data_IF_571364478221
#
_entry.id   IF_571364478221
#
_cell.length_a   1.000
_cell.length_b   1.000
_cell.length_c   1.000
_cell.angle_alpha   90.00
_cell.angle_beta   90.00
_cell.angle_gamma   90.00
#
_symmetry.space_group_name_H-M   'P 1'
#
loop_
_entity.id
_entity.type
_entity.pdbx_description
1 polymer ?
#
# COMPACT_ATOMS: atom_id res chain seq x y z
N UNK A 1 -28.48 -4.22 33.64
CA UNK A 1 -26.97 -4.62 33.02
C UNK A 1 -25.78 -4.95 33.97
N UNK A 2 -25.23 -6.24 33.91
CA UNK A 2 -23.86 -5.80 35.39
C UNK A 2 -23.35 -5.74 34.29
N UNK A 3 -22.30 -4.54 34.74
CA UNK A 3 -21.46 -4.34 34.44
C UNK A 3 -20.02 -4.70 35.54
N UNK A 4 -19.61 -5.84 35.19
CA UNK A 4 -18.46 -7.06 35.55
C UNK A 4 -16.92 -5.73 34.89
N UNK A 5 -16.75 -4.88 35.91
CA UNK A 5 -15.01 -3.79 35.41
C UNK A 5 -14.32 -4.68 35.83
N UNK A 6 -13.71 -5.20 34.67
CA UNK A 6 -12.67 -6.36 34.60
C UNK A 6 -11.35 -5.67 34.60
N UNK A 7 -10.47 -6.05 35.70
CA UNK A 7 -8.93 -5.10 36.29
C UNK A 7 -8.16 -5.88 35.19
N UNK A 8 -8.24 -6.20 34.13
CA UNK A 8 -7.16 -6.75 33.09
C UNK A 8 -6.26 -5.68 32.60
N UNK A 9 -5.23 -6.59 32.21
CA UNK A 9 -4.29 -5.28 31.35
C UNK A 9 -5.14 -5.04 29.94
N UNK A 10 -5.05 -3.36 29.89
CA UNK A 10 -5.80 -2.92 28.68
C UNK A 10 -4.97 -3.62 27.55
N UNK A 11 -6.37 -3.56 26.80
CA UNK A 11 -6.53 -4.07 25.27
C UNK A 11 -5.17 -3.58 24.51
N UNK A 12 -4.97 -4.32 24.08
CA UNK A 12 -3.67 -3.86 22.79
C UNK A 12 -4.28 -4.32 21.60
N UNK A 13 -3.81 -3.76 20.64
CA UNK A 13 -3.50 -4.92 18.67
C UNK A 13 -1.93 -4.31 18.64
N UNK A 14 -1.47 -5.41 17.80
CA UNK A 14 -0.28 -5.00 16.69
C UNK A 14 -0.99 -5.59 15.83
N UNK A 15 -0.21 -4.40 14.63
CA UNK A 15 -0.03 -4.60 13.25
C UNK A 15 1.33 -4.74 12.32
N UNK A 16 1.21 -5.77 11.86
CA UNK A 16 2.80 -5.60 10.69
C UNK A 16 2.09 -5.76 9.09
N UNK A 17 2.64 -4.93 8.55
CA UNK A 17 2.26 -5.04 6.68
C UNK A 17 3.61 -5.55 6.12
N UNK A 18 3.26 -6.80 5.13
CA UNK A 18 4.32 -7.29 4.54
C UNK A 18 3.70 -7.70 2.94
N UNK A 19 4.65 -7.77 2.20
CA UNK A 19 4.07 -8.59 1.00
C UNK A 19 3.14 -9.85 1.01
N UNK A 20 2.76 -10.21 0.52
CA UNK A 20 1.84 -11.28 0.69
C UNK A 20 2.50 -12.60 0.30
N UNK A 21 3.61 -12.70 -0.61
CA UNK A 21 4.25 -13.56 -1.01
C UNK A 21 3.49 -13.87 -2.60
N UNK A 22 2.29 -13.68 -2.57
CA UNK A 22 1.20 -14.07 -3.97
C UNK A 22 1.00 -12.58 -4.48
N UNK A 23 0.82 -12.69 -5.86
CA UNK A 23 0.68 -11.72 -6.71
C UNK A 23 0.44 -10.11 -6.22
N UNK A 24 0.80 -8.67 -6.61
CA UNK A 24 0.37 -7.72 -6.20
C UNK A 24 -0.47 -7.33 -4.88
N UNK A 25 -0.86 -8.46 -4.09
CA UNK A 25 -1.12 -8.03 -2.72
C UNK A 25 -0.11 -7.71 -1.46
N UNK A 26 -0.15 -6.57 -0.92
CA UNK A 26 -0.21 -6.02 0.64
C UNK A 26 -0.53 -7.19 1.32
N UNK A 27 -0.72 -7.75 2.40
CA UNK A 27 -0.62 -8.16 4.11
C UNK A 27 -0.73 -7.01 5.19
N UNK A 28 -2.25 -7.15 5.60
CA UNK A 28 -1.90 -6.75 6.62
C UNK A 28 -2.40 -7.84 8.00
N UNK A 29 -1.38 -7.88 8.49
CA UNK A 29 -1.26 -9.18 10.04
C UNK A 29 -1.90 -8.29 11.17
N UNK A 30 -2.90 -8.95 12.05
CA UNK A 30 -3.43 -7.72 12.87
C UNK A 30 -3.33 -9.05 13.96
N UNK A 31 -2.75 -8.43 15.37
CA UNK A 31 -3.14 -9.52 16.71
C UNK A 31 -3.97 -8.43 17.66
N UNK A 32 -4.81 -9.27 18.12
CA UNK A 32 -5.69 -8.69 18.91
C UNK A 32 -4.86 -9.28 20.36
N UNK A 33 -4.79 -7.97 21.32
CA UNK A 33 -4.45 -8.93 22.81
C UNK A 33 -5.65 -8.23 23.82
N UNK A 34 -6.17 -9.49 24.75
CA UNK A 34 -7.16 -9.34 25.35
C UNK A 34 -8.43 -9.91 25.31
N UNK A 35 -9.57 -9.62 26.13
CA UNK A 35 -10.62 -10.18 25.64
C UNK A 35 -11.26 -9.81 24.36
N UNK A 36 -11.51 -10.69 23.15
CA UNK A 36 -12.31 -10.16 22.23
C UNK A 36 -13.51 -10.85 21.87
N UNK A 37 -14.80 -10.07 21.38
CA UNK A 37 -15.70 -10.50 20.79
C UNK A 37 -15.56 -11.23 19.73
N UNK A 38 -16.55 -12.39 19.29
CA UNK A 38 -16.56 -13.33 17.87
C UNK A 38 -17.84 -13.33 17.40
N UNK A 39 -18.20 -13.42 16.26
CA UNK A 39 -19.63 -14.12 15.64
C UNK A 39 -19.16 -14.56 14.56
N UNK A 40 -20.03 -15.77 14.14
CA UNK A 40 -20.21 -15.90 12.78
C UNK A 40 -21.54 -16.00 12.01
N UNK A 41 -22.22 -14.80 12.44
CA UNK A 41 -22.96 -14.35 11.82
C UNK A 41 -23.21 -13.39 12.40
N UNK A 42 -23.57 -12.21 11.39
CA UNK A 42 -23.68 -10.73 11.54
C UNK A 42 -25.12 -10.01 10.44
N UNK A 43 -25.66 -9.64 10.57
CA UNK A 43 -26.99 -9.25 10.26
C UNK A 43 -26.25 -7.71 9.03
N UNK A 44 -27.45 -7.93 7.60
CA UNK A 44 -27.01 -6.78 6.70
C UNK A 44 -27.05 -5.36 7.47
N UNK A 45 -27.21 -5.16 8.56
CA UNK A 45 -26.65 -3.55 9.56
C UNK A 45 -25.34 -4.15 10.35
N UNK A 46 -24.19 -5.13 10.28
CA UNK A 46 -23.70 -5.14 11.14
C UNK A 46 -23.62 -5.44 12.25
N UNK A 47 -24.82 -5.58 13.11
CA UNK A 47 -25.77 -6.18 14.24
C UNK A 47 -25.29 -7.80 14.53
N UNK A 48 -25.27 -8.28 15.58
CA UNK A 48 -24.06 -9.29 15.92
C UNK A 48 -25.86 -10.02 16.01
N UNK A 49 -25.75 -11.12 14.68
CA UNK A 49 -27.27 -12.08 14.86
C UNK A 49 -26.96 -13.48 15.13
N UNK A 50 -26.21 -13.81 15.40
CA UNK A 50 -25.52 -15.18 16.18
C UNK A 50 -25.66 -14.71 17.45
N UNK A 51 -25.16 -15.87 19.10
CA UNK A 51 -24.77 -15.76 19.93
C UNK A 51 -22.85 -15.49 20.15
N UNK A 52 -23.20 -14.42 19.93
CA UNK A 52 -21.36 -14.01 20.07
C UNK A 52 -20.87 -14.65 21.74
N UNK A 53 -19.71 -14.53 21.62
CA UNK A 53 -19.06 -15.59 22.45
C UNK A 53 -17.34 -14.48 22.67
N UNK A 54 -17.26 -14.42 24.16
CA UNK A 54 -15.90 -13.51 24.48
C UNK A 54 -14.76 -14.78 24.25
N UNK A 55 -13.88 -14.44 23.18
CA UNK A 55 -12.84 -15.58 23.30
C UNK A 55 -11.71 -14.44 24.36
N UNK A 56 -10.93 -14.92 25.36
CA UNK A 56 -10.09 -14.63 26.35
C UNK A 56 -8.96 -14.73 25.80
N UNK A 57 -8.70 -15.23 24.52
CA UNK A 57 -7.41 -15.87 23.06
C UNK A 57 -7.46 -14.81 22.86
N UNK A 58 -5.81 -14.51 22.53
CA UNK A 58 -5.49 -13.19 21.32
C UNK A 58 -6.05 -14.42 19.85
N UNK A 59 -6.54 -12.80 19.30
CA UNK A 59 -6.61 -13.18 17.82
C UNK A 59 -5.64 -13.02 16.86
N UNK A 60 -5.34 -13.70 15.75
CA UNK A 60 -4.63 -13.25 14.84
C UNK A 60 -5.49 -13.64 13.74
N UNK A 61 -5.35 -12.74 12.50
CA UNK A 61 -5.88 -12.75 10.94
C UNK A 61 -4.96 -11.97 10.64
N UNK A 62 -5.20 -12.02 9.39
CA UNK A 62 -4.68 -11.52 8.17
C UNK A 62 -5.92 -10.91 7.07
N UNK A 63 -5.57 -9.42 6.81
CA UNK A 63 -6.35 -9.42 5.81
C UNK A 63 -5.00 -8.83 4.22
N UNK A 64 -5.86 -8.75 3.60
CA UNK A 64 -4.57 -8.55 2.38
C UNK A 64 -5.38 -7.53 1.18
N UNK A 65 -4.65 -6.62 0.83
CA UNK A 65 -5.32 -5.91 0.02
C UNK A 65 -4.66 -6.00 -1.34
N UNK A 66 -5.09 -5.74 -2.37
CA UNK A 66 -4.90 -6.58 -4.18
C UNK A 66 -3.78 -4.65 -4.37
N UNK A 67 -3.63 -4.29 -5.38
CA UNK A 67 -2.93 -3.15 -5.97
C UNK A 67 -4.13 -2.69 -6.97
N UNK A 68 -5.02 -4.18 -7.66
CA UNK A 68 -6.37 -4.17 -8.38
C UNK A 68 -7.27 -2.87 -7.88
N UNK A 69 -7.94 -3.05 -6.55
CA UNK A 69 -8.79 -2.23 -5.37
C UNK A 69 -7.84 -1.88 -4.32
N UNK A 70 -7.07 -0.80 -4.70
CA UNK A 70 -6.12 -0.40 -3.98
C UNK A 70 -6.94 0.36 -2.57
N UNK A 71 -7.03 0.14 -1.24
CA UNK A 71 -8.03 0.21 -0.04
C UNK A 71 -6.93 1.56 0.38
N UNK A 72 -5.90 1.46 -0.21
CA UNK A 72 -4.87 2.81 0.91
C UNK A 72 -4.99 4.03 1.09
N UNK A 73 -5.55 4.61 0.38
CA UNK A 73 -5.91 5.52 0.78
C UNK A 73 -7.47 6.22 1.33
N UNK A 74 -8.09 4.94 0.87
CA UNK A 74 -9.35 5.05 2.04
C UNK A 74 -8.77 4.42 3.41
N UNK A 75 -8.25 3.37 3.81
CA UNK A 75 -7.53 3.16 5.19
C UNK A 75 -6.89 4.63 6.10
N UNK A 76 -5.95 5.23 4.93
CA UNK A 76 -5.50 6.70 5.59
C UNK A 76 -6.87 7.59 5.89
N UNK A 77 -7.74 7.82 5.11
CA UNK A 77 -8.87 8.44 5.42
C UNK A 77 -9.91 8.18 6.65
N UNK A 78 -9.60 6.58 6.60
CA UNK A 78 -10.45 6.11 8.05
C UNK A 78 -9.54 6.22 9.54
N UNK A 79 -8.27 6.51 9.12
CA UNK A 79 -7.44 6.71 10.27
C UNK A 79 -7.32 8.16 10.67
N UNK A 80 -7.41 9.05 9.81
CA UNK A 80 -7.93 10.57 10.15
C UNK A 80 -9.32 10.89 10.66
N UNK A 81 -10.62 10.01 10.07
CA UNK A 81 -11.54 10.16 10.84
C UNK A 81 -11.69 9.78 12.24
N UNK A 82 -10.79 8.86 12.34
CA UNK A 82 -10.79 8.33 14.00
C UNK A 82 -9.95 9.60 14.76
N UNK A 83 -8.94 9.85 13.99
CA UNK A 83 -7.73 11.41 14.67
C UNK A 83 -8.71 12.14 15.33
N UNK A 84 -9.65 12.70 14.13
CA UNK A 84 -10.27 13.80 14.65
C UNK A 84 -12.05 13.46 15.34
N UNK A 85 -12.21 12.41 15.82
CA UNK A 85 -12.64 11.41 16.82
C UNK A 85 -14.63 11.59 16.33
N UNK A 86 -14.62 11.10 14.78
CA UNK A 86 -15.67 10.48 14.21
C UNK A 86 -16.20 9.92 14.97
N UNK A 87 -17.76 9.86 14.99
CA UNK A 87 -18.37 9.18 15.89
C UNK A 87 -18.23 7.71 15.86
N UNK A 88 -18.74 7.26 14.35
CA UNK A 88 -18.90 6.29 13.46
C UNK A 88 -17.83 6.04 12.22
N UNK A 89 -16.97 5.61 11.79
CA UNK A 89 -16.75 5.55 10.18
C UNK A 89 -16.01 4.09 10.01
N UNK A 90 -15.39 3.87 8.56
CA UNK A 90 -15.44 2.30 8.08
C UNK A 90 -14.81 2.41 6.89
N UNK A 91 -13.57 1.52 6.46
CA UNK A 91 -13.14 1.45 5.06
C UNK A 91 -12.84 -0.09 4.94
N UNK A 92 -13.18 -0.33 3.62
CA UNK A 92 -13.28 -1.62 2.65
C UNK A 92 -12.28 -2.27 2.06
N UNK A 93 -12.37 -3.03 1.99
CA UNK A 93 -11.61 -3.65 1.13
C UNK A 93 -11.91 -4.84 0.53
N UNK A 94 -11.25 -5.34 -0.85
CA UNK A 94 -11.92 -6.61 -1.69
C UNK A 94 -10.53 -6.62 -2.08
N UNK A 95 -10.24 -8.27 -1.96
CA UNK A 95 -8.67 -8.50 -2.15
C UNK A 95 -9.25 -9.63 -3.48
N UNK A 96 -9.83 -9.58 -4.53
CA UNK A 96 -10.35 -9.88 -5.40
C UNK A 96 -10.81 -11.24 -4.25
N UNK A 97 -11.53 -11.35 -3.59
CA UNK A 97 -11.60 -12.63 -2.91
C UNK A 97 -12.62 -11.99 -1.39
N UNK A 98 -12.63 -12.57 -0.69
CA UNK A 98 -13.40 -12.23 0.67
C UNK A 98 -13.18 -10.30 0.92
N UNK A 99 -14.29 -10.23 0.49
CA UNK A 99 -14.88 -9.07 1.08
C UNK A 99 -14.36 -8.57 2.72
N UNK A 100 -13.95 -7.37 2.97
CA UNK A 100 -14.05 -7.36 4.50
C UNK A 100 -14.09 -6.03 4.27
N UNK A 101 -14.17 -5.52 5.82
CA UNK A 101 -14.72 -4.10 6.27
C UNK A 101 -14.07 -4.05 7.60
N UNK A 102 -13.30 -2.61 7.91
CA UNK A 102 -12.79 -2.35 9.27
C UNK A 102 -13.45 -0.87 9.53
N UNK A 103 -14.25 -1.10 10.92
CA UNK A 103 -14.80 -0.38 11.36
C UNK A 103 -14.48 0.35 12.98
N UNK A 104 -14.87 1.70 13.00
CA UNK A 104 -14.49 2.17 14.48
C UNK A 104 -16.03 3.00 14.76
N UNK A 105 -15.93 2.74 16.23
CA UNK A 105 -17.26 3.38 16.97
C UNK A 105 -16.24 4.14 18.36
N UNK A 106 -16.55 5.50 17.82
CA UNK A 106 -15.99 6.16 19.33
C UNK A 106 -16.99 5.54 20.67
N UNK A 107 -16.00 5.57 21.85
CA UNK A 107 -16.56 5.34 23.03
C UNK A 107 -16.74 6.91 23.44
N UNK A 108 -18.36 6.84 24.36
CA UNK A 108 -18.43 7.97 25.14
C UNK A 108 -18.17 7.68 26.52
N UNK A 109 -17.71 9.42 26.89
CA UNK A 109 -17.05 9.50 28.15
C UNK A 109 -16.04 8.57 29.01
N UNK A 110 -14.85 8.92 28.38
CA UNK A 110 -13.63 7.74 28.49
C UNK A 110 -13.56 6.65 28.50
N UNK A 111 -14.24 6.18 27.77
CA UNK A 111 -14.66 4.76 27.26
C UNK A 111 -13.81 4.66 26.43
N UNK A 112 -12.97 3.41 26.12
CA UNK A 112 -12.80 3.01 24.72
C UNK A 112 -13.81 2.89 23.64
N UNK A 113 -13.13 3.46 22.60
CA UNK A 113 -13.63 3.16 20.98
C UNK A 113 -13.90 1.52 20.71
N UNK A 114 -14.96 0.95 20.10
CA UNK A 114 -14.36 -0.01 19.73
C UNK A 114 -14.16 -0.53 18.35
N UNK A 115 -13.25 -1.17 18.40
CA UNK A 115 -12.76 -1.83 16.60
C UNK A 115 -13.35 -3.03 15.69
N UNK A 116 -14.29 -2.67 15.01
CA UNK A 116 -14.57 -3.86 14.76
C UNK A 116 -13.81 -4.24 13.12
N UNK A 117 -13.56 -5.39 13.06
CA UNK A 117 -13.81 -6.42 11.83
C UNK A 117 -14.05 -7.53 11.26
N UNK A 118 -14.83 -7.05 9.83
CA UNK A 118 -15.37 -8.50 9.63
C UNK A 118 -15.10 -8.44 7.98
N UNK A 119 -15.27 -10.09 7.52
CA UNK A 119 -15.08 -10.36 6.40
C UNK A 119 -16.10 -11.42 6.28
N UNK A 120 -16.86 -11.49 5.19
CA UNK A 120 -17.20 -12.37 4.08
C UNK A 120 -16.74 -13.33 3.11
N UNK A 121 -16.67 -14.04 3.10
CA UNK A 121 -16.72 -15.08 1.60
C UNK A 121 -18.28 -15.54 1.34
N UNK A 122 -17.84 -16.56 0.14
CA UNK A 122 -19.27 -17.69 -0.22
C UNK A 122 -19.66 -18.47 1.07
N UNK A 123 -18.82 -18.54 2.20
CA UNK A 123 -19.04 -19.99 3.00
C UNK A 123 -19.40 -19.22 3.80
N UNK A 124 -18.53 -18.37 4.69
CA UNK A 124 -18.48 -17.80 6.07
C UNK A 124 -18.26 -15.73 6.14
N UNK A 125 -19.21 -15.94 7.42
CA UNK A 125 -19.26 -14.14 7.56
C UNK A 125 -18.79 -14.01 9.03
N UNK A 126 -17.70 -13.87 9.24
CA UNK A 126 -16.71 -13.75 10.20
C UNK A 126 -16.85 -11.87 10.60
N UNK A 127 -17.17 -11.83 12.61
CA UNK A 127 -16.83 -9.92 12.64
C UNK A 127 -16.00 -10.56 14.32
N UNK A 128 -15.18 -9.67 14.22
CA UNK A 128 -14.02 -9.61 15.52
C UNK A 128 -14.20 -8.40 16.31
N UNK A 129 -14.54 -7.94 17.40
CA UNK A 129 -14.57 -6.86 17.94
C UNK A 129 -13.40 -6.27 19.32
N UNK A 130 -12.90 -5.79 19.63
CA UNK A 130 -12.24 -5.10 20.83
C UNK A 130 -12.38 -3.37 21.14
N UNK A 131 -12.54 -3.64 22.04
CA UNK A 131 -12.34 -2.13 22.85
C UNK A 131 -10.80 -1.51 23.10
N UNK A 132 -10.77 -0.70 21.84
CA UNK A 132 -8.79 0.13 22.19
C UNK A 132 -8.90 1.66 22.51
N UNK A 133 -7.90 1.81 23.04
CA UNK A 133 -7.52 3.60 22.83
C UNK A 133 -7.35 4.45 21.18
N UNK A 134 -8.50 4.85 21.14
CA UNK A 134 -8.09 6.04 20.01
C UNK A 134 -6.70 5.69 19.53
N UNK A 135 -5.66 6.58 20.59
CA UNK A 135 -4.20 6.50 19.94
C UNK A 135 -3.36 4.99 20.16
N UNK A 136 -3.98 4.72 20.38
CA UNK A 136 -3.36 2.79 20.20
C UNK A 136 -3.57 2.57 18.88
N UNK A 137 -5.17 2.10 18.85
CA UNK A 137 -5.84 2.66 17.42
C UNK A 137 -4.81 2.96 15.95
N UNK A 138 -5.01 4.17 15.90
CA UNK A 138 -3.92 5.08 14.56
C UNK A 138 -2.57 4.72 15.06
N UNK A 139 -2.35 4.92 16.16
CA UNK A 139 -0.87 4.78 16.57
C UNK A 139 -0.05 3.47 15.76
N UNK A 140 -0.75 2.52 16.18
CA UNK A 140 -0.25 1.18 15.73
C UNK A 140 -0.70 1.10 14.34
N UNK A 141 -1.62 1.07 13.54
CA UNK A 141 -1.88 1.08 12.40
C UNK A 141 -1.39 2.22 11.47
N UNK A 142 -1.10 3.16 11.72
CA UNK A 142 -0.28 4.10 10.66
C UNK A 142 0.80 3.97 10.73
N UNK A 143 1.48 3.92 11.99
CA UNK A 143 3.12 3.18 12.01
C UNK A 143 3.39 1.88 11.82
N UNK A 144 2.55 1.27 11.88
CA UNK A 144 3.06 -0.01 11.05
C UNK A 144 2.81 0.32 9.19
N UNK A 145 1.69 0.77 9.00
CA UNK A 145 2.06 1.01 7.11
C UNK A 145 3.35 1.70 7.30
N UNK A 146 3.86 2.80 8.43
CA UNK A 146 4.72 3.62 7.66
C UNK A 146 6.10 3.12 7.94
N UNK A 147 6.70 2.30 8.82
CA UNK A 147 7.63 1.34 9.09
C UNK A 147 7.71 0.01 7.77
N UNK A 148 6.31 -0.22 7.39
CA UNK A 148 6.77 -1.24 6.56
C UNK A 148 7.30 -0.27 4.84
N UNK A 149 6.98 0.70 4.45
CA UNK A 149 6.73 1.25 3.70
C UNK A 149 7.95 2.29 3.27
N UNK A 150 8.65 2.35 4.14
CA UNK A 150 10.26 2.89 4.95
C UNK A 150 11.64 1.58 5.05
N UNK A 151 10.53 0.67 5.00
CA UNK A 151 11.62 -0.39 4.99
C UNK A 151 12.33 -1.27 3.90
N UNK A 152 13.21 -1.43 4.20
CA UNK A 152 14.12 -2.61 3.07
C UNK A 152 13.05 -3.50 2.46
N UNK A 153 12.65 -4.16 2.87
CA UNK A 153 11.65 -4.84 2.83
C UNK A 153 10.03 -5.22 1.46
N UNK A 154 10.19 -3.47 1.94
CA UNK A 154 8.99 -2.65 0.93
C UNK A 154 9.62 -2.79 -0.84
N UNK A 155 9.12 -3.45 -1.39
CA UNK A 155 9.81 -3.05 -2.90
C UNK A 155 8.26 -2.54 -3.88
N UNK A 156 8.34 -1.23 -4.66
CA UNK A 156 7.48 -0.75 -5.56
C UNK A 156 7.12 -1.29 -6.64
N UNK A 157 7.81 -1.84 -6.68
CA UNK A 157 7.66 -2.57 -8.18
C UNK A 157 6.15 -3.87 -8.10
N UNK A 158 6.39 -4.42 -6.47
CA UNK A 158 5.18 -5.55 -6.10
C UNK A 158 3.90 -5.04 -5.98
N UNK A 159 3.76 -3.23 -6.06
CA UNK A 159 2.31 -3.29 -5.72
C UNK A 159 2.08 -1.53 -6.22
N UNK A 160 2.81 -0.78 -6.06
CA UNK A 160 2.70 0.46 -6.84
C UNK A 160 2.39 0.59 -8.12
N UNK A 161 1.68 1.67 -8.71
CA UNK A 161 1.62 1.99 -10.16
C UNK A 161 3.07 3.06 -10.66
N UNK A 162 3.73 2.56 -11.70
CA UNK A 162 4.74 3.17 -11.74
C UNK A 162 4.63 3.75 -13.08
N UNK A 163 5.21 5.19 -13.14
CA UNK A 163 5.94 5.80 -14.46
C UNK A 163 6.78 5.57 -14.73
N UNK A 164 7.49 5.20 -16.59
CA UNK A 164 8.89 4.83 -16.24
C UNK A 164 10.11 5.41 -15.87
N UNK A 165 9.70 7.10 -15.80
CA UNK A 165 10.44 7.52 -14.99
C UNK A 165 10.81 7.01 -13.53
N UNK A 166 9.72 6.86 -12.38
CA UNK A 166 9.59 6.61 -11.39
C UNK A 166 10.39 5.26 -11.05
N UNK A 167 10.09 4.51 -12.20
CA UNK A 167 10.48 2.95 -12.16
C UNK A 167 12.33 3.08 -12.37
N UNK A 168 13.02 4.32 -13.44
CA UNK A 168 13.93 4.35 -13.68
C UNK A 168 14.60 4.91 -12.18
N UNK A 169 13.72 5.77 -11.58
CA UNK A 169 14.51 6.41 -10.00
C UNK A 169 14.63 5.42 -9.41
N UNK A 170 14.23 4.29 -9.40
CA UNK A 170 14.52 3.14 -8.37
C UNK A 170 15.21 2.01 -9.05
N UNK A 171 15.74 1.93 -10.20
CA UNK A 171 16.83 0.79 -10.26
C UNK A 171 17.88 1.54 -10.89
N UNK A 172 18.07 2.82 -11.01
CA UNK A 172 19.44 3.03 -11.71
C UNK A 172 19.96 3.95 -9.59
N UNK A 173 21.46 3.12 -9.73
CA UNK A 173 22.14 3.14 -8.78
C UNK A 173 23.09 4.49 -9.00
N UNK A 174 23.85 4.66 -9.49
CA UNK A 174 24.56 5.98 -10.21
C UNK A 174 24.18 6.84 -10.77
N UNK A 175 22.66 6.83 -11.33
CA UNK A 175 22.45 8.17 -12.34
C UNK A 175 20.80 9.01 -11.98
N UNK A 176 20.74 9.99 -12.13
CA UNK A 176 19.71 10.35 -12.40
C UNK A 176 18.68 9.89 -13.55
N UNK A 177 16.90 9.98 -13.40
CA UNK A 177 16.66 9.54 -14.50
C UNK A 177 16.52 11.16 -16.00
N UNK A 178 17.22 12.23 -15.21
CA UNK A 178 17.86 13.02 -16.09
C UNK A 178 18.62 12.86 -17.13
N UNK A 179 19.73 12.02 -16.27
CA UNK A 179 20.59 11.43 -17.06
C UNK A 179 20.83 10.67 -18.24
N UNK A 180 19.38 9.55 -17.73
CA UNK A 180 18.65 8.79 -18.59
C UNK A 180 18.07 9.59 -19.73
N UNK A 181 17.59 10.77 -19.53
CA UNK A 181 16.77 11.09 -20.69
C UNK A 181 17.90 11.66 -21.71
N UNK A 182 18.88 12.27 -21.19
CA UNK A 182 19.94 13.18 -22.12
C UNK A 182 20.70 11.99 -22.86
N UNK A 183 21.26 10.68 -22.25
CA UNK A 183 21.63 9.48 -22.78
C UNK A 183 20.62 9.19 -24.31
N UNK A 184 19.49 8.84 -23.72
CA UNK A 184 18.15 8.83 -24.87
C UNK A 184 18.01 9.70 -25.75
N UNK A 185 18.18 11.38 -25.62
CA UNK A 185 18.29 12.42 -26.61
C UNK A 185 19.29 12.26 -27.64
N UNK A 186 20.60 11.56 -27.41
CA UNK A 186 22.40 11.76 -28.10
C UNK A 186 21.93 10.51 -28.87
N UNK A 187 20.72 9.18 -28.89
CA UNK A 187 20.98 8.01 -29.24
C UNK A 187 20.67 8.29 -30.56
N UNK A 188 20.23 7.57 -31.55
CA UNK A 188 19.60 7.34 -32.56
C UNK A 188 18.12 6.40 -32.22
N UNK A 189 16.79 6.41 -32.75
CA UNK A 189 15.71 6.12 -32.18
C UNK A 189 15.80 4.41 -32.09
N UNK A 190 16.62 3.43 -32.67
CA UNK A 190 16.92 2.29 -32.74
C UNK A 190 17.97 2.03 -31.53
N UNK A 191 18.20 2.59 -31.06
CA UNK A 191 19.61 2.61 -30.13
C UNK A 191 18.53 3.00 -28.44
N UNK A 192 18.20 3.83 -28.48
CA UNK A 192 17.38 4.31 -27.70
C UNK A 192 15.93 3.82 -27.48
N UNK A 193 15.16 3.10 -28.42
CA UNK A 193 14.29 1.61 -28.21
C UNK A 193 15.00 0.72 -27.54
N UNK A 194 15.91 0.49 -27.83
CA UNK A 194 16.51 -0.90 -27.25
C UNK A 194 17.43 -0.24 -25.72
N UNK A 195 17.25 0.75 -24.89
CA UNK A 195 17.54 1.06 -24.02
C UNK A 195 16.39 1.24 -23.33
N UNK A 196 15.63 1.48 -23.83
CA UNK A 196 13.49 1.79 -22.94
C UNK A 196 13.51 0.22 -22.81
N UNK A 197 13.46 -0.60 -24.04
CA UNK A 197 13.33 -2.45 -23.53
C UNK A 197 13.65 -2.98 -22.45
N UNK A 198 15.29 -3.06 -22.19
CA UNK A 198 16.00 -3.09 -21.52
C UNK A 198 15.63 -2.75 -19.74
N UNK A 199 15.33 -1.34 -20.05
CA UNK A 199 14.73 -0.97 -19.00
C UNK A 199 13.62 -1.45 -18.37
N UNK A 200 12.64 -1.43 -19.41
CA UNK A 200 11.24 -2.60 -19.36
C UNK A 200 11.66 -4.24 -18.79
N UNK A 201 12.28 -4.59 -19.14
CA UNK A 201 12.85 -6.05 -19.02
C UNK A 201 12.99 -6.13 -17.67
N UNK A 202 14.35 -5.10 -16.96
CA UNK A 202 14.25 -4.78 -15.39
C UNK A 202 13.29 -4.77 -15.25
N UNK A 203 12.76 -3.46 -15.08
CA UNK A 203 11.28 -3.26 -14.62
C UNK A 203 10.49 -4.93 -13.90
N UNK A 204 9.77 -5.22 -15.13
CA UNK A 204 8.89 -6.44 -15.20
C UNK A 204 9.98 -7.82 -14.59
N UNK A 205 10.81 -7.93 -14.62
CA UNK A 205 11.47 -8.85 -13.34
C UNK A 205 11.47 -8.26 -12.19
N UNK A 206 11.66 -7.33 -11.98
CA UNK A 206 11.37 -6.81 -10.13
C UNK A 206 10.18 -7.19 -10.13
N UNK A 207 8.84 -6.69 -10.96
CA UNK A 207 7.42 -7.09 -10.93
C UNK A 207 7.62 -8.68 -10.28
N UNK A 208 8.39 -9.44 -10.98
CA UNK A 208 7.30 -10.83 -10.78
C UNK A 208 8.61 -11.17 -9.85
N UNK A 209 9.74 -11.28 -9.81
CA UNK A 209 10.73 -11.82 -8.70
C UNK A 209 10.54 -11.47 -7.52
N UNK A 210 10.21 -10.23 -7.25
CA UNK A 210 10.69 -9.24 -6.18
C UNK A 210 11.89 -8.99 -5.63
N UNK A 211 12.75 -8.81 -6.59
CA UNK A 211 14.55 -9.12 -6.20
C UNK A 211 15.06 -7.44 -6.51
N UNK A 212 14.58 -6.40 -5.38
CA UNK A 212 15.16 -5.01 -5.73
C UNK A 212 16.83 -5.25 -6.22
N UNK A 213 17.02 -5.01 -7.76
CA UNK A 213 18.22 -4.83 -8.45
C UNK A 213 18.27 -3.47 -8.79
N UNK A 214 19.33 -2.75 -8.81
CA UNK A 214 19.71 -1.68 -9.11
C UNK A 214 21.26 -1.50 -10.30
N UNK A 215 20.85 -0.90 -11.19
CA UNK A 215 21.89 -1.34 -11.94
C UNK A 215 22.71 0.51 -12.33
N UNK A 216 23.90 0.09 -12.68
CA UNK A 216 24.31 1.66 -13.31
C UNK A 216 23.36 1.88 -14.84
N UNK A 217 23.89 3.30 -15.09
CA UNK A 217 23.43 3.84 -16.35
C UNK A 217 24.17 2.97 -17.05
N UNK A 218 25.18 3.03 -17.49
CA UNK A 218 26.01 2.00 -18.34
C UNK A 218 25.58 0.43 -18.28
N UNK A 219 25.06 0.17 -17.67
CA UNK A 219 24.71 -1.25 -17.94
C UNK A 219 23.64 -1.57 -18.65
N UNK A 220 22.64 -0.41 -19.10
CA UNK A 220 21.39 -0.03 -20.11
C UNK A 220 22.72 0.51 -21.17
N UNK A 221 23.53 1.04 -21.53
CA UNK A 221 24.05 1.67 -22.68
C UNK A 221 24.73 0.63 -23.32
N UNK A 222 25.07 -0.61 -22.59
CA UNK A 222 25.86 -1.81 -23.63
C UNK A 222 25.06 -2.48 -24.32
N UNK A 223 25.39 -2.63 -25.56
CA UNK A 223 24.67 -3.41 -26.51
C UNK A 223 24.54 -5.07 -26.14
N UNK A 224 23.35 -5.33 -25.37
CA UNK A 224 22.94 -6.80 -25.46
C UNK A 224 21.93 -7.31 -26.56
N UNK A 225 22.51 -8.62 -26.97
CA UNK A 225 22.06 -9.24 -28.22
C UNK A 225 20.69 -9.29 -28.15
N UNK A 226 19.67 -8.88 -28.12
CA UNK A 226 17.96 -10.11 -27.74
C UNK A 226 17.48 -9.07 -29.04
N UNK A 227 17.19 -10.32 -29.57
CA UNK A 227 16.37 -9.98 -31.37
C UNK A 227 15.45 -9.12 -30.57
N UNK A 228 15.56 -8.05 -31.73
CA UNK A 228 14.00 -6.70 -31.81
C UNK A 228 12.83 -7.39 -32.05
N UNK A 229 11.87 -7.23 -32.24
CA UNK A 229 10.57 -6.89 -33.06
C UNK A 229 10.81 -5.65 -33.47
N UNK A 230 10.89 -5.20 -34.71
CA UNK A 230 10.68 -4.11 -35.11
C UNK A 230 9.67 -3.10 -35.35
N UNK A 231 8.42 -3.93 -35.23
CA UNK A 231 6.98 -3.70 -34.72
C UNK A 231 6.56 -2.78 -34.15
N UNK A 232 7.33 -3.26 -32.60
CA UNK A 232 6.89 -2.57 -31.54
C UNK A 232 7.90 -1.31 -31.22
N UNK A 233 8.69 -1.16 -31.92
CA UNK A 233 9.54 0.16 -31.88
C UNK A 233 9.00 1.41 -31.57
N UNK A 234 7.67 1.33 -32.77
CA UNK A 234 6.25 2.44 -33.02
C UNK A 234 5.94 2.80 -31.63
N UNK A 235 5.67 2.26 -30.70
CA UNK A 235 4.68 1.94 -29.10
C UNK A 235 5.97 3.29 -28.63
N UNK A 236 7.07 2.83 -28.95
CA UNK A 236 7.92 3.94 -27.77
C UNK A 236 8.41 5.11 -27.78
N UNK A 237 9.27 4.84 -29.39
CA UNK A 237 9.94 5.88 -30.26
C UNK A 237 9.10 6.01 -31.62
N UNK A 238 8.91 7.63 -31.47
CA UNK A 238 8.18 7.84 -32.94
C UNK A 238 8.99 7.92 -34.14
N UNK A 239 8.55 7.46 -35.41
CA UNK A 239 9.03 7.56 -36.48
C UNK A 239 10.14 8.46 -37.01
N UNK A 240 9.76 9.80 -36.72
CA UNK A 240 10.47 11.23 -37.02
C UNK A 240 11.85 11.34 -36.00
N UNK A 241 11.52 10.29 -34.78
CA UNK A 241 12.99 10.91 -33.87
C UNK A 241 13.98 11.32 -34.02
N UNK A 242 14.85 10.46 -35.44
CA UNK A 242 15.98 10.73 -36.22
C UNK A 242 15.91 12.08 -36.68
N UNK A 243 14.91 12.13 -37.40
CA UNK A 243 14.67 14.03 -37.64
C UNK A 243 14.57 14.75 -36.79
N UNK A 244 14.34 14.74 -35.92
CA UNK A 244 14.62 15.85 -34.68
C UNK A 244 15.25 15.93 -33.82
N UNK A 245 15.59 17.21 -33.14
CA UNK A 245 16.75 17.93 -32.77
C UNK A 245 16.81 17.54 -31.59
N UNK A 246 17.15 17.95 -31.01
CA UNK A 246 17.89 17.21 -29.48
C UNK A 246 16.97 18.25 -28.48
N UNK A 247 16.07 19.35 -28.35
CA UNK A 247 15.04 19.58 -27.55
C UNK A 247 13.97 18.95 -27.85
N UNK A 248 13.51 18.89 -28.84
CA UNK A 248 12.58 18.21 -29.38
C UNK A 248 12.37 16.43 -28.43
N UNK A 249 13.39 16.20 -29.20
CA UNK A 249 13.44 14.58 -28.44
C UNK A 249 13.27 14.43 -26.69
N UNK A 250 14.09 15.37 -26.19
CA UNK A 250 13.57 16.04 -24.60
C UNK A 250 12.60 16.06 -24.26
N UNK A 251 11.76 16.94 -25.21
CA UNK A 251 10.42 16.77 -24.90
C UNK A 251 9.58 15.71 -24.70
N UNK A 252 9.95 14.91 -26.00
CA UNK A 252 9.24 13.80 -25.90
C UNK A 252 9.35 12.48 -24.78
N UNK A 253 10.63 12.66 -24.79
CA UNK A 253 10.96 11.80 -23.18
C UNK A 253 10.22 12.16 -22.46
N UNK A 254 10.10 13.38 -22.34
CA UNK A 254 9.58 13.85 -20.94
C UNK A 254 8.20 13.67 -20.78
N UNK A 255 6.94 14.14 -21.98
CA UNK A 255 5.81 14.56 -21.39
C UNK A 255 5.15 13.14 -21.87
N UNK A 256 5.75 12.39 -22.70
CA UNK A 256 5.07 10.29 -23.73
C UNK A 256 6.26 9.46 -22.92
N UNK A 257 7.26 9.36 -22.87
CA UNK A 257 8.21 8.65 -22.59
C UNK A 257 8.16 7.96 -21.17
N UNK A 258 8.34 9.07 -19.89
CA UNK A 258 8.57 8.88 -19.09
C UNK A 258 7.32 8.87 -18.27
N UNK A 259 6.15 9.70 -18.71
CA UNK A 259 4.54 9.44 -18.45
C UNK A 259 4.07 8.05 -18.64
N UNK A 260 4.65 7.30 -19.21
CA UNK A 260 4.00 6.22 -19.81
C UNK A 260 3.87 5.01 -18.69
N UNK A 261 2.83 4.98 -18.14
CA UNK A 261 1.87 4.00 -17.36
C UNK A 261 2.52 2.23 -17.97
N UNK A 262 3.11 1.85 -17.73
CA UNK A 262 4.15 0.39 -18.45
C UNK A 262 4.60 -0.64 -17.10
N UNK A 263 4.12 0.24 -15.91
CA UNK A 263 4.89 -1.11 -15.18
C UNK A 263 3.40 -1.98 -13.96
N UNK A 264 2.57 -2.71 -14.96
CA UNK A 264 1.97 -3.91 -14.47
C UNK A 264 1.17 -3.61 -13.39
N UNK A 265 0.63 -2.70 -12.69
CA UNK A 265 0.03 -2.26 -11.20
C UNK A 265 -0.51 -0.98 -11.33
N UNK A 266 -1.63 -1.15 -10.38
CA UNK A 266 -2.88 -0.05 -10.00
C UNK A 266 -2.96 0.57 -8.99
N UNK A 267 -2.01 -0.12 -7.87
CA UNK A 267 -1.76 0.20 -6.52
C UNK A 267 -1.50 1.77 -6.67
N UNK A 268 -1.88 2.65 -5.36
CA UNK A 268 -1.14 3.84 -4.72
C UNK A 268 0.28 4.27 -4.45
N UNK A 269 0.90 5.44 -5.08
CA UNK A 269 2.16 5.40 -4.37
C UNK A 269 2.02 5.62 -2.36
N UNK A 270 2.51 4.26 -2.30
CA UNK A 270 2.65 4.19 -0.76
C UNK A 270 3.65 4.83 -0.01
N UNK A 271 4.75 5.45 -1.03
CA UNK A 271 5.88 5.93 -0.22
C UNK A 271 5.49 7.23 0.31
N UNK A 272 4.90 7.44 -0.79
CA UNK A 272 3.94 9.25 -0.79
C UNK A 272 3.09 9.50 0.15
N UNK A 273 2.18 8.15 0.42
CA UNK A 273 0.61 8.01 1.19
C UNK A 273 0.79 8.76 2.55
N UNK A 274 0.99 9.83 2.86
CA UNK A 274 1.26 10.24 3.98
C UNK A 274 0.09 11.16 5.11
N UNK A 275 -0.69 11.03 5.81
CA UNK A 275 -1.42 12.22 6.77
C UNK A 275 -0.46 13.19 7.63
N UNK A 276 -0.35 14.66 7.34
CA UNK A 276 0.22 15.43 8.09
C UNK A 276 -0.85 15.17 9.49
N UNK A 277 -1.63 15.22 9.03
CA UNK A 277 -3.07 15.49 10.32
C UNK A 277 -2.73 14.42 11.28
N UNK A 278 -1.91 12.80 11.27
CA UNK A 278 -2.23 11.97 11.79
C UNK A 278 -0.60 12.02 12.17
N UNK A 279 0.53 12.64 11.56
CA UNK A 279 1.68 12.54 11.91
C UNK A 279 1.42 13.78 12.98
N UNK A 280 1.13 14.74 13.36
CA UNK A 280 0.62 16.16 13.80
C UNK A 280 0.51 15.80 15.41
N UNK A 281 -0.68 14.92 14.97
CA UNK A 281 -1.42 14.41 16.25
C UNK A 281 -0.97 13.50 17.37
N UNK A 282 0.24 12.33 16.00
CA UNK A 282 0.92 11.20 17.32
C UNK A 282 2.14 11.79 18.06
N UNK A 283 2.52 13.24 17.28
CA UNK A 283 3.57 14.07 17.68
C UNK A 283 3.50 14.44 19.17
N UNK A 284 2.06 14.90 19.66
CA UNK A 284 1.62 15.60 20.70
C UNK A 284 1.81 14.57 22.15
N UNK A 285 2.19 14.75 23.21
CA UNK A 285 2.29 13.76 24.10
C UNK A 285 0.97 13.14 24.73
N UNK A 286 0.86 11.94 24.82
CA UNK A 286 -0.86 11.39 25.59
C UNK A 286 -0.78 12.45 26.12
N UNK A 287 -2.14 12.99 26.48
CA UNK A 287 -2.70 13.90 27.55
C UNK A 287 -3.44 12.47 28.62
N UNK A 288 -2.13 12.33 29.65
CA UNK A 288 -2.88 11.71 30.57
C UNK A 288 -3.88 12.30 31.48
N UNK A 289 -5.14 11.36 31.25
CA UNK A 289 -6.81 11.92 31.91
C UNK A 289 -6.24 11.98 33.13
N UNK A 290 -6.43 13.01 33.71
CA UNK A 290 -6.39 13.01 35.35
C UNK A 290 -7.14 11.66 35.99
N UNK A 291 -6.60 11.05 36.78
CA UNK A 291 -7.36 10.02 37.38
C UNK A 291 -8.20 10.26 38.12
N UNK A 292 -9.07 10.04 38.22
CA UNK A 292 -10.45 10.06 38.79
C UNK A 292 -10.92 8.82 39.47
#
# INVERSE_FOLDING_TARGET
MIETSFTGKPNRIDARFSHAGEFDYIALRIRFHGPTWSSSECDGQGEHAGAGHLTRKGLDFTVRMSSVWCPFHDFIHFLEAITVAVQTCAFEWDPEGPYGKMSWRHGYLNRPGTLMIEWHDKYQKIAHSIGLNRRQAVGMFYSAFRRFVESAEYNPFQYEHLTLREAARLILNDASPEDLANALAEMNGDAAYCLIERLMDVVFNENREGKSASHSLGYYLVPGATEHDPSKRKHWIDPEWNSWDRGHRMVEINEKIFRSENCGWHGANLRELRSPLIEAWLAQPEKLSPNR
#
